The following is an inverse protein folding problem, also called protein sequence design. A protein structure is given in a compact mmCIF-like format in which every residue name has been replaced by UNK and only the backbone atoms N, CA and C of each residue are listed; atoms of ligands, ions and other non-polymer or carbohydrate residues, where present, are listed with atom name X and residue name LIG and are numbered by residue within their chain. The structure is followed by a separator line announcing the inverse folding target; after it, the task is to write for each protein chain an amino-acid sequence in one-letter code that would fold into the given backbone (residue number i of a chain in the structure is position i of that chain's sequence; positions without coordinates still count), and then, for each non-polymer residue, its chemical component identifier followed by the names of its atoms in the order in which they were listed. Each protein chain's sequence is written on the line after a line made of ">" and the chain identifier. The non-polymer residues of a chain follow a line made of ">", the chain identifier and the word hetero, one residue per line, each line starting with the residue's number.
data_IF_082310395607
#
_entry.id   IF_082310395607
#
_cell.length_a   1.000
_cell.length_b   1.000
_cell.length_c   1.000
_cell.angle_alpha   90.00
_cell.angle_beta   90.00
_cell.angle_gamma   90.00
#
_symmetry.space_group_name_H-M   'P 1'
#
loop_
_entity.id
_entity.type
_entity.pdbx_description
1 polymer ?
#
# COMPACT_ATOMS: atom_id res chain seq x y z
N UNK A 1 22.47 -45.24 3.36
CA UNK A 1 22.38 -45.02 3.58
C UNK A 1 22.15 -44.54 4.02
N UNK A 2 22.31 -44.83 3.62
CA UNK A 2 21.63 -43.76 4.52
C UNK A 2 21.75 -42.78 3.96
N UNK A 3 21.74 -42.33 4.25
CA UNK A 3 21.24 -41.34 4.46
C UNK A 3 20.87 -40.65 3.42
N UNK A 4 21.42 -40.96 3.66
CA UNK A 4 21.34 -40.09 2.65
C UNK A 4 20.24 -38.84 2.61
N UNK A 5 19.65 -39.74 2.84
CA UNK A 5 18.33 -39.05 3.43
C UNK A 5 18.37 -37.82 3.97
N UNK A 6 18.58 -37.58 4.53
CA UNK A 6 18.99 -36.65 4.81
C UNK A 6 19.29 -35.61 4.05
N UNK A 7 19.33 -35.66 3.01
CA UNK A 7 19.91 -34.53 2.81
C UNK A 7 18.32 -33.69 2.24
N UNK A 8 17.99 -34.41 2.16
CA UNK A 8 16.98 -33.88 1.74
C UNK A 8 16.42 -33.38 2.59
N UNK A 9 16.45 -33.60 3.28
CA UNK A 9 15.85 -32.34 4.66
C UNK A 9 16.06 -30.98 4.35
N UNK A 10 17.03 -30.68 4.27
CA UNK A 10 17.46 -29.53 4.05
C UNK A 10 16.55 -29.03 3.13
N UNK A 11 16.27 -29.43 1.80
CA UNK A 11 15.64 -28.66 0.94
C UNK A 11 14.81 -27.96 1.26
N UNK A 12 14.32 -28.90 1.74
CA UNK A 12 12.90 -29.07 2.14
C UNK A 12 12.52 -27.43 2.98
N UNK A 13 13.42 -27.04 3.62
CA UNK A 13 12.33 -26.55 4.14
C UNK A 13 12.61 -24.91 4.04
N UNK A 14 14.04 -24.77 2.75
CA UNK A 14 14.02 -23.78 2.57
C UNK A 14 13.32 -22.60 2.14
N UNK A 15 12.30 -23.28 1.84
CA UNK A 15 11.23 -22.77 0.83
C UNK A 15 10.59 -21.86 1.25
N UNK A 16 10.33 -22.55 2.81
CA UNK A 16 9.38 -22.14 3.79
C UNK A 16 9.56 -20.55 4.23
N UNK A 17 11.13 -20.56 4.23
CA UNK A 17 11.89 -19.13 4.56
C UNK A 17 11.17 -18.19 4.16
N UNK A 18 11.30 -18.11 2.34
CA UNK A 18 11.12 -17.89 1.76
C UNK A 18 9.72 -16.93 1.74
N UNK A 19 9.26 -17.52 1.88
CA UNK A 19 7.55 -17.27 2.11
C UNK A 19 7.32 -16.11 3.31
N UNK A 20 8.02 -16.47 4.03
CA UNK A 20 8.07 -15.23 5.25
C UNK A 20 8.49 -14.34 4.80
N UNK A 21 9.28 -14.08 4.11
CA UNK A 21 9.53 -13.00 3.50
C UNK A 21 8.36 -11.99 3.43
N UNK A 22 8.45 -13.12 2.10
CA UNK A 22 7.12 -12.37 1.28
C UNK A 22 5.96 -11.89 2.27
N UNK A 23 5.78 -12.20 3.37
CA UNK A 23 5.04 -11.91 4.25
C UNK A 23 5.14 -10.39 5.18
N UNK A 24 6.42 -9.91 5.13
CA UNK A 24 6.58 -8.92 5.41
C UNK A 24 6.44 -8.01 5.37
N UNK A 25 6.17 -6.77 6.26
CA UNK A 25 5.22 -5.47 6.22
C UNK A 25 5.80 -4.65 4.74
N UNK A 26 5.07 -4.37 4.08
CA UNK A 26 5.31 -3.37 3.00
C UNK A 26 6.05 -1.83 3.69
N UNK A 27 6.77 -1.09 2.76
CA UNK A 27 7.19 0.07 3.60
C UNK A 27 5.46 1.38 3.41
N UNK A 28 4.46 0.81 2.93
CA UNK A 28 3.71 1.49 2.50
C UNK A 28 2.51 1.05 3.83
N UNK A 29 3.03 0.25 4.66
CA UNK A 29 1.94 -0.15 5.72
C UNK A 29 1.70 1.16 6.64
N UNK A 30 0.74 1.44 7.37
CA UNK A 30 0.28 2.27 8.37
C UNK A 30 -0.38 3.11 7.95
N UNK A 31 -0.33 4.47 8.99
CA UNK A 31 -1.22 5.25 8.50
C UNK A 31 -0.67 6.62 7.85
N UNK A 32 -1.10 7.54 7.44
CA UNK A 32 -0.69 8.09 6.24
C UNK A 32 -1.76 9.26 6.60
N UNK A 33 -0.83 10.68 7.07
CA UNK A 33 -1.53 12.01 6.34
C UNK A 33 -1.52 12.78 5.49
N UNK A 34 -2.38 13.13 5.04
CA UNK A 34 -2.52 13.76 3.37
C UNK A 34 -3.71 14.43 3.47
N UNK A 35 -3.56 14.92 2.28
CA UNK A 35 -5.04 16.50 2.03
C UNK A 35 -6.25 15.86 1.09
N UNK A 36 -6.87 16.57 1.19
CA UNK A 36 -7.90 16.27 0.05
C UNK A 36 -8.00 18.08 -0.57
N UNK A 37 -8.77 17.81 -1.35
CA UNK A 37 -8.99 18.59 -2.47
C UNK A 37 -9.42 19.80 -2.01
N UNK A 38 -9.98 20.16 -1.60
CA UNK A 38 -9.85 21.71 -0.23
C UNK A 38 -8.79 21.70 0.53
N UNK A 39 -7.98 21.18 0.72
CA UNK A 39 -6.75 21.34 1.72
C UNK A 39 -7.27 20.36 2.72
N UNK A 40 -8.01 19.64 3.87
CA UNK A 40 -8.12 19.68 4.67
C UNK A 40 -7.93 18.28 4.55
N UNK A 41 -6.41 18.07 6.24
CA UNK A 41 -6.52 16.77 6.38
C UNK A 41 -7.09 15.91 6.85
N UNK A 42 -6.42 14.10 6.56
CA UNK A 42 -7.54 13.32 6.97
C UNK A 42 -6.22 11.91 6.56
N UNK A 43 -6.85 10.85 7.47
CA UNK A 43 -5.70 10.28 7.69
C UNK A 43 -6.39 8.47 6.42
N UNK A 44 -5.22 8.02 6.23
CA UNK A 44 -5.65 6.85 5.26
C UNK A 44 -4.57 5.73 5.91
N UNK A 45 -5.37 4.45 6.48
CA UNK A 45 -4.69 3.79 6.75
C UNK A 45 -4.64 2.61 6.27
N UNK A 46 -3.59 1.73 5.62
CA UNK A 46 -2.86 0.49 4.95
C UNK A 46 -2.68 -0.84 6.10
N UNK A 47 -3.78 -1.58 5.91
CA UNK A 47 -3.62 -2.92 6.68
C UNK A 47 -2.65 -3.58 5.37
N UNK A 48 -2.30 -5.33 6.44
CA UNK A 48 -1.43 -5.72 6.21
C UNK A 48 -2.39 -6.58 4.75
N UNK A 49 -3.09 -6.64 5.43
CA UNK A 49 -4.28 -7.63 4.34
C UNK A 49 -4.69 -6.82 3.19
N UNK A 50 -4.24 -5.71 2.80
CA UNK A 50 -4.93 -5.53 1.72
C UNK A 50 -5.82 -4.26 2.12
N UNK A 51 -6.58 -4.44 2.98
CA UNK A 51 -7.66 -3.69 3.52
C UNK A 51 -7.22 -1.91 3.82
N UNK A 52 -7.91 -1.11 3.12
CA UNK A 52 -7.43 0.43 3.62
C UNK A 52 -9.22 1.14 3.88
N UNK A 53 -8.66 2.29 4.82
CA UNK A 53 -9.38 3.25 5.59
C UNK A 53 -9.40 4.39 5.50
N UNK A 54 -9.88 5.36 5.20
CA UNK A 54 -9.64 6.74 5.11
C UNK A 54 -10.81 7.07 6.37
N UNK A 55 -10.24 8.60 7.18
CA UNK A 55 -11.06 9.30 8.01
C UNK A 55 -11.77 10.52 7.27
N UNK A 56 -11.59 10.65 5.82
CA UNK A 56 -12.41 11.88 5.25
C UNK A 56 -13.71 11.65 5.36
N UNK A 57 -14.76 12.25 5.53
CA UNK A 57 -16.02 12.29 5.86
C UNK A 57 -16.44 11.99 6.37
N UNK A 58 -17.15 10.40 6.06
CA UNK A 58 -17.78 10.07 7.10
C UNK A 58 -16.99 8.24 6.95
N UNK A 59 -16.25 8.59 6.57
CA UNK A 59 -15.21 7.38 6.50
C UNK A 59 -15.64 6.73 5.45
N UNK A 60 -14.12 6.54 4.36
CA UNK A 60 -14.27 5.64 3.39
C UNK A 60 -13.54 4.43 3.52
N UNK A 61 -13.93 3.03 2.72
CA UNK A 61 -12.95 2.07 2.92
C UNK A 61 -12.30 1.37 1.23
N UNK A 62 -11.64 0.91 1.32
CA UNK A 62 -11.45 0.18 -0.10
C UNK A 62 -10.22 -1.05 -0.26
N UNK A 63 -9.25 -1.11 -0.84
CA UNK A 63 -8.45 -1.98 -0.86
C UNK A 63 -7.22 -1.27 -1.77
N UNK A 64 -5.92 -2.01 -1.02
CA UNK A 64 -4.90 -1.42 -2.04
C UNK A 64 -3.90 -2.36 -2.04
N UNK A 65 -2.74 -2.11 -2.73
CA UNK A 65 -1.51 -2.88 -3.33
C UNK A 65 -0.42 -2.09 -3.43
N UNK A 66 0.72 -2.89 -2.96
CA UNK A 66 1.72 -2.50 -3.78
C UNK A 66 2.42 -2.37 -5.22
N UNK A 67 2.66 -1.42 -6.02
CA UNK A 67 2.93 -1.96 -7.38
C UNK A 67 4.05 -0.54 -7.53
N UNK A 68 5.48 -1.56 -7.54
CA UNK A 68 6.77 -0.33 -7.82
C UNK A 68 6.64 0.38 -7.11
N UNK A 69 7.16 1.27 -6.96
CA UNK A 69 7.44 2.44 -5.40
C UNK A 69 6.04 2.92 -5.32
N UNK A 70 4.82 2.85 -5.58
CA UNK A 70 3.66 3.21 -5.14
C UNK A 70 2.45 2.70 -4.40
N UNK A 71 1.82 2.71 -3.26
CA UNK A 71 0.90 2.08 -2.78
C UNK A 71 -0.62 2.54 -3.74
N UNK A 72 -1.17 2.02 -4.11
CA UNK A 72 -2.32 2.21 -5.51
C UNK A 72 -3.49 1.97 -4.36
N UNK A 73 -4.63 2.41 -4.37
CA UNK A 73 -5.61 2.42 -3.13
C UNK A 73 -6.84 2.92 -4.13
N UNK A 74 -7.35 1.67 -4.30
CA UNK A 74 -9.28 1.65 -4.89
C UNK A 74 -10.10 1.94 -3.94
N UNK A 75 -10.56 2.85 -3.88
CA UNK A 75 -12.00 3.47 -2.94
C UNK A 75 -13.03 2.39 -3.51
N UNK A 76 -14.41 2.28 -2.32
CA UNK A 76 -15.48 1.85 -3.07
C UNK A 76 -16.14 2.87 -3.53
N UNK A 77 -15.84 4.21 -3.16
CA UNK A 77 -16.48 5.08 -3.67
C UNK A 77 -16.12 5.09 -5.11
N UNK A 78 -15.19 4.37 -6.32
CA UNK A 78 -14.51 4.63 -7.47
C UNK A 78 -13.82 5.11 -7.78
N UNK A 79 -13.26 6.35 -6.63
CA UNK A 79 -11.97 7.23 -6.42
C UNK A 79 -10.94 6.39 -6.31
N UNK A 80 -9.54 6.50 -6.88
CA UNK A 80 -8.32 5.67 -6.56
C UNK A 80 -7.22 6.75 -6.14
N UNK A 81 -6.36 6.58 -5.22
CA UNK A 81 -5.66 7.32 -4.60
C UNK A 81 -4.44 6.28 -5.11
N UNK A 82 -3.10 7.14 -5.07
CA UNK A 82 -1.86 6.65 -4.70
C UNK A 82 -0.69 7.28 -4.00
N UNK A 83 -0.38 6.54 -3.36
CA UNK A 83 0.93 7.25 -2.32
C UNK A 83 2.36 6.78 -2.80
N UNK A 84 3.23 7.85 -3.75
CA UNK A 84 4.54 7.29 -4.11
C UNK A 84 5.47 7.69 -3.65
N UNK A 85 6.60 6.71 -2.94
CA UNK A 85 7.83 7.05 -2.96
C UNK A 85 8.40 8.01 -3.82
N UNK A 86 9.32 9.61 -3.19
CA UNK A 86 9.78 10.07 -4.50
C UNK A 86 11.23 10.32 -3.67
N UNK A 87 12.34 10.00 -3.62
CA UNK A 87 13.37 10.37 -2.66
C UNK A 87 13.04 9.95 -1.56
N UNK A 88 13.58 11.17 -0.87
CA UNK A 88 12.98 11.01 0.50
C UNK A 88 11.56 11.45 1.41
N UNK A 89 10.44 11.30 0.23
CA UNK A 89 9.02 11.82 0.73
C UNK A 89 8.03 11.07 -0.11
N UNK A 90 7.60 11.36 0.56
CA UNK A 90 5.65 10.51 0.04
C UNK A 90 4.98 11.34 -0.46
N UNK A 91 4.19 11.23 -2.25
CA UNK A 91 3.40 12.21 -2.24
C UNK A 91 2.18 11.26 -2.53
N UNK A 92 0.79 12.05 -2.31
CA UNK A 92 -0.68 11.44 -2.75
C UNK A 92 -0.70 12.16 -4.27
N UNK A 93 -1.28 11.32 -4.79
CA UNK A 93 -2.24 11.66 -5.69
C UNK A 93 -3.60 10.70 -5.64
N UNK A 94 -4.68 11.52 -6.21
CA UNK A 94 -6.09 11.19 -6.12
C UNK A 94 -6.23 11.36 -7.56
N UNK A 95 -7.25 10.14 -8.13
CA UNK A 95 -7.80 9.87 -9.41
C UNK A 95 -9.21 9.76 -9.36
N UNK A 96 -9.90 10.77 -9.57
CA UNK A 96 -11.52 10.85 -9.61
C UNK A 96 -12.06 9.31 -10.65
N UNK A 97 -12.97 8.75 -10.39
CA UNK A 97 -13.89 7.79 -10.74
C UNK A 97 -14.02 7.81 -11.98
N UNK A 98 -13.59 7.08 -12.98
CA UNK A 98 -13.14 6.14 -14.00
C UNK A 98 -12.05 7.08 -14.96
N UNK A 99 -11.34 7.88 -14.01
CA UNK A 99 -10.18 8.75 -14.46
C UNK A 99 -8.53 7.60 -14.89
N UNK A 100 -8.15 7.74 -15.86
CA UNK A 100 -6.74 6.60 -16.06
C UNK A 100 -5.81 7.35 -15.48
N UNK A 101 -5.30 6.53 -14.54
CA UNK A 101 -4.14 6.64 -13.56
C UNK A 101 -2.68 7.59 -14.00
N UNK A 102 -2.65 7.57 -15.80
CA UNK A 102 -2.07 8.11 -16.24
C UNK A 102 -2.27 9.35 -16.70
N UNK A 103 -3.67 9.60 -16.65
CA UNK A 103 -3.98 11.56 -16.33
C UNK A 103 -3.58 12.13 -15.56
N UNK A 104 -3.41 13.66 -15.61
CA UNK A 104 -2.91 14.31 -14.42
C UNK A 104 -4.30 14.23 -13.65
N UNK A 105 -3.61 13.78 -11.84
CA UNK A 105 -4.19 13.72 -10.81
C UNK A 105 -5.50 15.09 -10.91
N UNK A 106 -6.70 14.64 -10.16
CA UNK A 106 -7.32 15.48 -9.59
C UNK A 106 -6.88 16.17 -8.18
N UNK A 107 -5.99 15.85 -8.00
CA UNK A 107 -5.45 16.57 -6.31
C UNK A 107 -3.90 15.55 -5.81
N UNK A 108 -2.98 16.56 -5.48
CA UNK A 108 -1.76 15.86 -4.99
C UNK A 108 -1.71 16.96 -3.47
N UNK A 109 -0.79 16.15 -2.77
CA UNK A 109 -0.80 16.39 -1.36
C UNK A 109 0.61 15.71 -1.34
N UNK A 110 0.72 16.00 -0.34
CA UNK A 110 2.50 15.43 0.30
C UNK A 110 1.88 14.01 1.40
N UNK A 111 2.11 13.10 1.42
CA UNK A 111 1.69 12.21 2.59
C UNK A 111 2.81 11.64 3.85
N UNK A 112 2.70 12.03 4.90
CA UNK A 112 3.26 12.15 6.34
C UNK A 112 2.77 10.59 6.66
N UNK A 113 3.91 9.82 7.34
CA UNK A 113 3.74 8.50 8.07
C UNK A 113 3.02 9.50 9.08
N UNK A 114 1.84 8.82 9.80
CA UNK A 114 1.36 9.48 11.32
C UNK A 114 2.20 8.69 12.35
N UNK A 115 2.13 7.42 11.91
CA UNK A 115 2.94 6.29 12.65
C UNK A 115 3.99 4.98 12.09
#
# INVERSE_FOLDING_TARGET
>A
MRKAAMAAVAATYFFAVTSFAALAASAFEGVWKVKDTAGHPFEITLSSGGAAKATRGEGMTGTWKEEGNSAVITWNTGWTTKITKEGNRYIKTAYGKGQSLTATPTNTSDAERAK
#
